data_IF_998463223249
#
_entry.id   IF_998463223249
#
_cell.length_a   1.000
_cell.length_b   1.000
_cell.length_c   1.000
_cell.angle_alpha   90.00
_cell.angle_beta   90.00
_cell.angle_gamma   90.00
#
_symmetry.space_group_name_H-M   'P 1'
#
loop_
_entity.id
_entity.type
_entity.pdbx_description
1 polymer ?
#
# COMPACT_ATOMS: atom_id res chain seq x y z
N UNK A 1 3.31 13.64 -11.16
CA UNK A 1 1.75 13.42 -11.11
C UNK A 1 2.25 12.03 -12.27
N UNK A 2 1.63 11.17 -11.92
CA UNK A 2 2.03 9.68 -12.25
C UNK A 2 1.97 9.17 -13.50
N UNK A 3 0.99 9.62 -13.82
CA UNK A 3 0.52 9.91 -15.61
C UNK A 3 2.15 10.34 -16.50
N UNK A 4 2.60 10.86 -15.57
CA UNK A 4 4.09 11.38 -16.74
C UNK A 4 4.99 10.12 -16.68
N UNK A 5 5.15 9.60 -16.26
CA UNK A 5 5.61 8.17 -16.31
C UNK A 5 5.48 6.09 -17.13
N UNK A 6 4.40 6.62 -17.76
CA UNK A 6 3.83 5.42 -18.58
C UNK A 6 3.02 4.37 -17.48
N UNK A 7 2.51 4.67 -15.87
CA UNK A 7 2.33 4.38 -15.11
C UNK A 7 0.28 4.35 -15.46
N UNK A 8 0.01 3.08 -15.79
CA UNK A 8 -1.27 3.43 -15.95
C UNK A 8 -2.36 3.20 -14.41
N UNK A 9 -3.07 4.23 -14.30
CA UNK A 9 -3.59 3.59 -12.77
C UNK A 9 -5.37 2.38 -13.04
N UNK A 10 -4.79 1.42 -11.85
CA UNK A 10 -5.59 0.08 -11.79
C UNK A 10 -6.80 0.13 -10.83
N UNK A 11 -6.38 0.61 -9.80
CA UNK A 11 -7.26 0.83 -8.36
C UNK A 11 -7.24 1.90 -7.61
N UNK A 12 -8.54 2.06 -7.42
CA UNK A 12 -8.27 3.65 -6.41
C UNK A 12 -9.15 3.26 -5.06
N UNK A 13 -8.84 2.62 -3.71
CA UNK A 13 -9.62 2.59 -2.94
C UNK A 13 -9.14 3.56 -1.86
N UNK A 14 -9.76 3.92 -1.78
CA UNK A 14 -10.56 4.81 0.00
C UNK A 14 -11.25 4.17 1.21
N UNK A 15 -11.17 4.60 2.44
CA UNK A 15 -11.52 4.21 3.59
C UNK A 15 -13.34 4.63 3.39
N UNK A 16 -14.33 3.59 3.41
CA UNK A 16 -15.39 4.05 3.04
C UNK A 16 -16.37 4.60 4.51
N UNK A 17 -17.29 5.20 4.24
CA UNK A 17 -18.00 5.91 5.75
C UNK A 17 -17.94 4.79 6.36
N UNK A 18 -17.95 4.63 7.58
CA UNK A 18 -17.91 3.98 8.73
C UNK A 18 -17.18 2.38 8.52
N UNK A 19 -16.15 2.71 7.99
CA UNK A 19 -15.44 1.25 7.97
C UNK A 19 -14.49 1.35 9.28
N UNK A 20 -14.52 -0.06 10.01
CA UNK A 20 -13.11 0.83 10.95
C UNK A 20 -12.04 0.26 10.68
N UNK A 21 -10.88 0.24 11.30
CA UNK A 21 -9.70 0.37 10.88
C UNK A 21 -9.27 -0.59 10.93
N UNK A 22 -9.62 -1.95 11.13
CA UNK A 22 -8.61 -3.44 10.90
C UNK A 22 -9.90 -3.79 9.66
N UNK A 23 -10.94 -3.35 9.09
CA UNK A 23 -11.25 -3.66 7.79
C UNK A 23 -10.54 -3.50 6.87
N UNK A 24 -10.02 -1.75 6.92
CA UNK A 24 -8.99 -1.59 6.23
C UNK A 24 -8.42 -1.75 6.10
N UNK A 25 -7.02 -1.65 6.75
CA UNK A 25 -5.69 -2.85 6.84
C UNK A 25 -5.82 -4.29 6.26
N UNK A 26 -7.08 -5.16 6.77
CA UNK A 26 -7.10 -5.92 6.09
C UNK A 26 -7.05 -6.30 3.98
N UNK A 27 -8.14 -5.04 4.18
CA UNK A 27 -8.79 -4.52 2.59
C UNK A 27 -7.39 -4.35 2.03
N UNK A 28 -6.14 -3.79 2.69
CA UNK A 28 -5.06 -3.27 2.31
C UNK A 28 -4.01 -4.21 1.88
N UNK A 29 -4.09 -5.31 2.79
CA UNK A 29 -3.26 -6.44 2.54
C UNK A 29 -3.51 -7.25 1.60
N UNK A 30 -4.92 -7.47 1.61
CA UNK A 30 -5.46 -8.26 0.50
C UNK A 30 -5.45 -7.71 -0.97
N UNK A 31 -5.28 -6.20 -0.87
CA UNK A 31 -5.00 -5.87 -2.29
C UNK A 31 -3.36 -5.92 -2.78
N UNK A 32 -2.54 -6.01 -1.71
CA UNK A 32 -1.16 -5.84 -1.93
C UNK A 32 -0.72 -7.51 -2.23
N UNK A 33 -1.18 -7.88 -1.51
CA UNK A 33 -0.53 -9.51 -1.70
C UNK A 33 -1.74 -10.65 -2.81
N UNK A 34 -3.00 -9.93 -3.27
CA UNK A 34 -4.01 -10.87 -4.27
C UNK A 34 -3.05 -10.62 -5.14
N UNK A 35 -2.27 -10.94 -5.30
CA UNK A 35 -1.80 -10.86 -6.65
C UNK A 35 -2.44 -10.87 -8.45
N UNK A 36 -3.18 -9.83 -8.48
CA UNK A 36 -4.17 -9.97 -9.13
C UNK A 36 -3.74 -10.11 -10.93
N UNK A 37 -2.44 -9.56 -11.05
CA UNK A 37 -1.83 -8.97 -11.86
C UNK A 37 0.01 -9.58 -12.43
N UNK A 38 -0.41 -11.05 -12.43
CA UNK A 38 0.72 -12.08 -12.50
C UNK A 38 1.84 -11.65 -13.86
N UNK A 39 3.21 -11.27 -13.44
CA UNK A 39 4.00 -11.16 -14.78
C UNK A 39 4.11 -9.66 -14.94
N UNK A 40 3.45 -8.51 -14.35
CA UNK A 40 2.98 -6.94 -13.97
C UNK A 40 3.96 -6.48 -12.67
N UNK A 41 4.72 -5.47 -12.51
CA UNK A 41 5.01 -4.63 -11.25
C UNK A 41 4.20 -3.54 -10.98
N UNK A 42 3.50 -4.00 -9.83
CA UNK A 42 2.35 -3.33 -9.25
C UNK A 42 3.38 -1.57 -8.56
N UNK A 43 2.66 -0.23 -8.67
CA UNK A 43 3.17 -0.11 -8.00
C UNK A 43 1.54 1.03 -6.72
N UNK A 44 1.89 1.14 -5.99
CA UNK A 44 1.05 1.09 -5.10
C UNK A 44 1.15 2.67 -4.30
N UNK A 45 0.22 3.63 -4.30
CA UNK A 45 0.59 4.59 -3.04
C UNK A 45 -0.35 4.85 -2.17
N UNK A 46 0.27 4.03 -0.95
CA UNK A 46 -0.63 4.23 0.31
C UNK A 46 -0.53 5.68 0.91
N UNK A 47 -1.57 6.18 1.28
CA UNK A 47 -1.89 8.03 1.60
C UNK A 47 -2.71 7.54 2.76
N UNK A 48 -2.53 8.42 3.90
CA UNK A 48 -3.35 8.21 5.37
C UNK A 48 -2.84 9.50 5.89
N UNK A 49 -4.44 10.43 6.64
CA UNK A 49 -4.42 11.39 6.97
C UNK A 49 -5.27 11.55 8.28
N UNK A 50 -4.82 12.41 9.06
CA UNK A 50 -5.76 12.99 10.05
C UNK A 50 -6.36 13.99 10.47
N UNK A 51 -7.67 14.10 10.19
CA UNK A 51 -8.57 15.40 10.68
C UNK A 51 -7.88 16.13 11.92
N UNK A 52 -8.07 15.58 13.15
CA UNK A 52 -7.63 15.50 14.45
C UNK A 52 -6.12 16.59 14.54
N UNK A 53 -5.47 15.90 13.55
CA UNK A 53 -4.05 16.40 13.71
C UNK A 53 -3.65 17.62 12.36
N UNK A 54 -4.53 17.31 11.28
CA UNK A 54 -4.32 18.31 10.46
C UNK A 54 -3.04 17.70 9.33
N UNK A 55 -2.85 16.61 9.35
CA UNK A 55 -1.57 16.26 8.37
C UNK A 55 -1.68 15.13 7.76
N UNK A 56 -1.29 15.05 7.21
CA UNK A 56 -1.44 13.45 6.18
C UNK A 56 0.15 12.78 6.08
N UNK A 57 0.17 11.64 5.91
CA UNK A 57 1.48 10.35 5.82
C UNK A 57 1.06 9.71 4.29
N UNK A 58 2.57 9.46 3.57
CA UNK A 58 2.39 8.55 2.50
C UNK A 58 3.32 7.67 2.10
N UNK A 59 3.35 6.67 2.03
CA UNK A 59 4.00 5.66 1.89
C UNK A 59 4.02 4.73 0.41
N UNK A 60 5.28 4.65 0.12
CA UNK A 60 5.24 4.25 -1.45
C UNK A 60 5.32 2.01 -1.54
N UNK A 61 4.67 1.49 -2.02
CA UNK A 61 4.88 -0.04 -2.10
C UNK A 61 4.88 -0.46 -3.46
N UNK A 62 5.69 -1.26 -3.65
CA UNK A 62 6.45 -1.93 -5.41
C UNK A 62 5.96 -3.19 -4.65
N UNK A 63 5.23 -3.81 -5.72
CA UNK A 63 5.26 -5.53 -5.65
C UNK A 63 5.82 -6.18 -6.98
N UNK A 64 6.96 -6.74 -6.94
CA UNK A 64 7.64 -6.94 -8.25
C UNK A 64 7.26 -8.62 -8.19
N UNK A 65 6.67 -8.87 -9.48
CA UNK A 65 6.08 -10.27 -9.66
C UNK A 65 6.53 -11.00 -10.95
N UNK A 66 7.64 -11.39 -10.73
CA UNK A 66 8.83 -12.55 -11.21
C UNK A 66 7.94 -13.76 -11.72
N UNK A 67 8.00 -14.50 -12.42
CA UNK A 67 7.21 -15.60 -12.98
C UNK A 67 6.66 -16.78 -11.57
N UNK A 68 8.04 -16.66 -10.51
CA UNK A 68 7.33 -17.61 -9.55
C UNK A 68 7.82 -16.96 -8.38
N UNK A 69 7.93 -15.85 -8.02
CA UNK A 69 8.27 -14.96 -7.19
C UNK A 69 7.40 -14.07 -6.74
N UNK A 70 6.86 -13.32 -5.55
CA UNK A 70 6.34 -12.19 -5.18
C UNK A 70 7.67 -11.24 -4.52
N UNK A 71 7.94 -10.11 -4.74
CA UNK A 71 8.95 -9.37 -3.80
C UNK A 71 7.39 -8.03 -3.67
N UNK A 72 7.48 -7.37 -2.18
CA UNK A 72 6.98 -6.51 -1.60
C UNK A 72 7.86 -5.80 -1.05
N UNK A 73 8.34 -4.42 -1.78
CA UNK A 73 8.97 -3.10 -1.22
C UNK A 73 7.96 -1.97 -0.41
N UNK A 74 8.58 -1.98 0.28
CA UNK A 74 7.67 -1.03 1.08
C UNK A 74 8.72 0.23 1.56
N UNK A 75 8.57 1.15 1.15
CA UNK A 75 9.07 2.78 1.49
C UNK A 75 8.01 4.02 1.90
N UNK A 76 8.47 4.21 3.33
CA UNK A 76 7.90 4.89 4.25
C UNK A 76 8.91 6.10 4.35
N UNK A 77 8.68 7.30 3.99
CA UNK A 77 9.69 8.71 4.97
C UNK A 77 9.91 8.82 5.79
N UNK A 78 8.80 8.64 6.96
CA UNK A 78 9.11 8.12 8.40
C UNK A 78 10.08 7.03 8.88
N UNK A 79 10.34 6.11 7.73
CA UNK A 79 11.10 4.93 8.31
C UNK A 79 12.00 4.59 7.21
N UNK A 80 12.69 3.44 7.28
CA UNK A 80 13.80 2.65 6.61
C UNK A 80 13.11 1.82 5.20
N UNK A 81 13.46 1.40 4.38
CA UNK A 81 13.08 0.52 3.13
C UNK A 81 13.43 -0.35 3.55
N UNK A 82 11.61 -1.32 3.68
CA UNK A 82 11.81 -2.71 3.59
C UNK A 82 11.48 -3.62 2.79
N UNK A 83 12.04 -4.48 2.99
CA UNK A 83 12.03 -5.60 1.35
C UNK A 83 11.48 -7.01 2.31
N UNK A 84 9.97 -7.54 1.68
CA UNK A 84 9.30 -8.65 2.09
C UNK A 84 9.55 -9.83 0.82
N UNK A 85 10.12 -10.59 0.97
CA UNK A 85 10.38 -11.91 -0.06
C UNK A 85 9.20 -13.03 0.24
N UNK A 86 8.62 -12.26 1.07
CA UNK A 86 7.56 -13.49 1.30
C UNK A 86 5.91 -12.64 1.61
N UNK A 87 4.83 -12.83 0.68
CA UNK A 87 3.75 -11.63 1.37
C UNK A 87 3.12 -11.81 3.08
N UNK A 88 3.64 -12.83 3.39
CA UNK A 88 3.01 -13.19 4.91
C UNK A 88 3.81 -12.70 5.67
N UNK A 89 4.87 -12.16 5.45
CA UNK A 89 5.50 -11.68 6.47
C UNK A 89 5.30 -10.11 6.76
N UNK A 90 5.08 -9.26 4.97
CA UNK A 90 4.85 -8.05 4.96
C UNK A 90 3.51 -8.37 6.01
N UNK A 91 2.27 -8.98 5.32
CA UNK A 91 0.98 -9.07 6.16
C UNK A 91 1.45 -9.04 7.97
N UNK A 92 2.17 -9.72 8.26
CA UNK A 92 2.46 -10.04 10.11
C UNK A 92 3.22 -8.35 10.85
N UNK A 93 3.79 -7.95 9.58
CA UNK A 93 4.73 -6.49 9.63
C UNK A 93 3.86 -5.62 9.42
N UNK A 94 3.11 -5.45 8.69
CA UNK A 94 2.05 -4.20 8.08
C UNK A 94 0.74 -4.25 9.34
N UNK A 95 0.47 -5.40 9.84
CA UNK A 95 -0.59 -5.04 10.95
C UNK A 95 0.21 -5.04 12.06
N UNK A 96 1.03 -4.72 12.19
CA UNK A 96 2.08 -4.24 13.13
C UNK A 96 2.06 -2.63 13.46
N UNK A 97 2.37 -2.38 12.20
CA UNK A 97 2.97 -1.05 12.16
C UNK A 97 1.41 -0.54 12.51
N UNK A 98 0.75 -0.86 11.39
CA UNK A 98 -0.80 -0.27 11.55
C UNK A 98 -1.39 -0.19 13.04
N UNK A 99 -1.13 -1.46 14.07
CA UNK A 99 -1.58 -1.03 15.44
C UNK A 99 -0.76 0.24 16.43
N UNK A 100 0.31 0.30 16.01
CA UNK A 100 1.67 0.74 17.08
C UNK A 100 2.16 1.98 16.23
N UNK A 101 2.37 2.15 15.03
CA UNK A 101 2.96 3.41 14.45
C UNK A 101 1.96 4.71 14.33
N UNK A 102 2.64 5.92 14.79
CA UNK A 102 1.97 6.66 14.76
C UNK A 102 1.05 7.55 13.47
N UNK A 103 1.84 7.18 12.59
CA UNK A 103 0.28 7.77 11.51
C UNK A 103 -0.30 6.53 10.87
N UNK A 104 -0.37 5.54 11.29
CA UNK A 104 -1.14 4.07 10.68
C UNK A 104 -2.10 3.77 11.78
N UNK A 105 -1.76 3.98 13.39
CA UNK A 105 -2.89 3.66 14.26
C UNK A 105 -4.05 4.77 14.50
N UNK A 106 -3.28 6.01 14.19
CA UNK A 106 -4.38 7.17 14.29
C UNK A 106 -4.97 8.32 13.07
N UNK A 107 -4.77 7.73 12.47
CA UNK A 107 -5.51 8.27 10.92
C UNK A 107 -6.87 8.07 10.35
N UNK A 108 -7.50 8.58 10.34
CA UNK A 108 -8.84 8.68 10.55
C UNK A 108 -9.54 8.50 8.82
N UNK A 109 -8.62 8.33 7.74
CA UNK A 109 -8.66 7.93 7.05
C UNK A 109 -7.55 7.74 6.26
N UNK A 110 -7.58 6.83 5.00
CA UNK A 110 -6.60 6.06 4.37
C UNK A 110 -7.21 5.91 2.59
N UNK A 111 -5.80 5.84 1.92
CA UNK A 111 -6.50 5.81 0.37
C UNK A 111 -5.25 5.43 -0.55
N UNK A 112 -5.55 4.46 -1.41
CA UNK A 112 -4.73 3.57 -1.84
C UNK A 112 -4.70 3.54 -3.02
N UNK A 113 -3.78 3.60 -3.81
CA UNK A 113 -4.13 3.80 -5.46
C UNK A 113 -3.06 3.09 -6.15
N UNK A 114 -3.71 2.08 -6.48
CA UNK A 114 -2.69 0.86 -7.40
C UNK A 114 -2.56 1.52 -9.02
N UNK A 115 -1.23 1.28 -9.67
CA UNK A 115 -0.78 1.39 -10.93
C UNK A 115 -0.07 0.29 -11.50
N UNK A 116 0.13 0.15 -12.89
CA UNK A 116 0.69 -0.69 -13.44
C UNK A 116 1.33 0.00 -14.72
N UNK A 117 2.69 -0.15 -14.38
CA UNK A 117 3.25 0.11 -16.08
C UNK A 117 3.19 -0.84 -17.15
N UNK A 118 2.86 -0.37 -18.21
CA UNK A 118 2.51 -1.08 -19.93
C UNK A 118 3.69 -1.06 -20.38
N UNK A 119 3.87 -2.15 -20.54
CA UNK A 119 5.13 -2.56 -21.61
C UNK A 119 4.44 -2.14 -22.83
N UNK A 120 5.36 -1.17 -23.60
CA UNK A 120 4.80 -0.73 -25.15
C UNK A 120 6.03 -1.45 -25.76
#
# INVERSE_FOLDING_TARGET
MLEKNDLTKIDCNQVKNNETHDKFVSRSIDLITLNKHKGENIYILFSSSSSKYKSGHAAAIMIENQQNKVKIIFSDPSHKLFIFDYPEYFEKWFRFACSNHFWYKNCDLFRIESHIKLKK
#
